data_IF_807222137038
#
_entry.id   IF_807222137038
#
_cell.length_a   1.000
_cell.length_b   1.000
_cell.length_c   1.000
_cell.angle_alpha   90.00
_cell.angle_beta   90.00
_cell.angle_gamma   90.00
#
_symmetry.space_group_name_H-M   'P 1'
#
loop_
_entity.id
_entity.type
_entity.pdbx_description
1 polymer ?
#
# COMPACT_ATOMS: atom_id res chain seq x y z
N UNK A 1 -15.68 -14.67 -2.36
CA UNK A 1 -16.60 -13.64 -0.96
C UNK A 1 -17.57 -14.38 -0.18
N UNK A 2 -17.21 -15.21 1.15
CA UNK A 2 -18.36 -15.76 2.11
C UNK A 2 -18.90 -14.54 2.51
N UNK A 3 -20.17 -13.98 2.61
CA UNK A 3 -21.03 -13.60 3.04
C UNK A 3 -21.32 -14.28 4.35
N UNK A 4 -20.97 -13.87 5.47
CA UNK A 4 -21.51 -14.42 6.97
C UNK A 4 -21.93 -13.65 8.01
N UNK A 5 -23.02 -12.95 8.55
CA UNK A 5 -23.50 -12.51 9.84
C UNK A 5 -23.00 -13.15 10.82
N UNK A 6 -22.03 -12.67 11.50
CA UNK A 6 -21.58 -12.98 12.90
C UNK A 6 -21.80 -14.08 13.49
N UNK A 7 -20.13 -15.07 13.48
CA UNK A 7 -19.63 -15.51 14.86
C UNK A 7 -18.78 -16.23 14.20
N UNK A 8 -17.35 -16.24 14.81
CA UNK A 8 -15.82 -16.78 15.20
C UNK A 8 -15.05 -16.72 14.41
N UNK A 9 -13.38 -15.99 14.59
CA UNK A 9 -12.72 -15.94 13.43
C UNK A 9 -11.99 -16.77 13.42
N UNK A 10 -12.54 -18.12 14.04
CA UNK A 10 -12.09 -19.35 13.83
C UNK A 10 -12.49 -20.00 12.39
N UNK A 11 -13.30 -19.77 12.02
CA UNK A 11 -14.19 -20.27 10.94
C UNK A 11 -13.18 -19.58 9.52
N UNK A 12 -12.21 -18.46 9.42
CA UNK A 12 -11.44 -18.24 8.44
C UNK A 12 -10.29 -18.90 8.21
N UNK A 13 -9.78 -19.55 8.80
CA UNK A 13 -8.53 -20.68 8.05
C UNK A 13 -9.28 -22.15 7.76
N UNK A 14 -10.40 -22.13 7.35
CA UNK A 14 -11.11 -23.18 6.44
C UNK A 14 -10.69 -22.89 5.38
N UNK A 15 -9.70 -24.00 4.74
CA UNK A 15 -9.18 -23.81 3.35
C UNK A 15 -10.30 -24.39 2.60
N UNK A 16 -11.05 -24.75 2.89
CA UNK A 16 -12.28 -25.17 1.37
C UNK A 16 -13.38 -24.01 0.80
N UNK A 17 -12.98 -22.94 1.42
CA UNK A 17 -13.77 -21.51 0.65
C UNK A 17 -13.24 -20.77 -0.25
N UNK A 18 -13.08 -21.37 -1.61
CA UNK A 18 -12.94 -20.48 -3.01
C UNK A 18 -14.60 -20.02 -3.46
N UNK A 19 -14.79 -19.15 -2.96
CA UNK A 19 -15.89 -18.31 -3.43
C UNK A 19 -15.62 -17.05 -4.65
N UNK A 20 -15.45 -17.14 -5.91
CA UNK A 20 -16.01 -15.54 -6.73
C UNK A 20 -16.95 -15.09 -5.67
N UNK A 21 -17.08 -14.09 -5.67
CA UNK A 21 -18.62 -13.27 -5.56
C UNK A 21 -18.19 -12.00 -6.39
N UNK A 22 -18.84 -11.68 -7.30
CA UNK A 22 -19.15 -10.49 -7.99
C UNK A 22 -20.84 -10.09 -7.77
N UNK A 23 -20.84 -9.09 -6.73
CA UNK A 23 -21.84 -8.71 -6.62
C UNK A 23 -22.10 -6.96 -5.74
N UNK A 24 -23.11 -6.54 -4.83
CA UNK A 24 -22.80 -5.25 -4.35
C UNK A 24 -23.37 -6.19 -2.77
N UNK A 25 -22.53 -5.75 -1.94
CA UNK A 25 -22.29 -5.95 -0.55
C UNK A 25 -23.19 -5.02 0.04
N UNK A 26 -23.66 -5.91 1.38
CA UNK A 26 -24.87 -5.15 2.27
C UNK A 26 -23.47 -3.89 3.12
N UNK A 27 -24.95 -3.17 3.82
CA UNK A 27 -24.33 -2.22 4.22
C UNK A 27 -24.35 -2.53 5.88
N UNK A 28 -23.67 -1.64 7.16
CA UNK A 28 -23.47 -2.02 8.28
C UNK A 28 -22.98 -3.74 8.73
N UNK A 29 -21.77 -3.94 7.59
CA UNK A 29 -21.53 -5.29 8.18
C UNK A 29 -19.56 -5.43 7.95
N UNK A 30 -19.08 -6.21 8.68
CA UNK A 30 -17.53 -6.63 8.58
C UNK A 30 -17.44 -7.22 7.49
N UNK A 31 -16.29 -7.24 7.29
CA UNK A 31 -15.82 -8.35 5.77
C UNK A 31 -14.39 -8.53 5.88
N UNK A 32 -14.01 -9.31 5.56
CA UNK A 32 -12.91 -10.08 6.11
C UNK A 32 -12.45 -10.42 4.02
N UNK A 33 -11.19 -9.96 3.52
CA UNK A 33 -10.83 -10.65 2.28
C UNK A 33 -9.48 -11.43 2.86
N UNK A 34 -9.60 -12.62 2.48
CA UNK A 34 -7.99 -13.14 3.01
C UNK A 34 -7.46 -14.12 1.48
N UNK A 35 -6.66 -14.07 1.22
CA UNK A 35 -5.79 -15.06 0.48
C UNK A 35 -6.52 -14.89 -0.97
N UNK A 36 -6.55 -13.60 -1.91
CA UNK A 36 -7.28 -13.36 -2.87
C UNK A 36 -5.92 -12.59 -3.76
N UNK A 37 -6.54 -13.00 -5.13
CA UNK A 37 -5.67 -12.50 -6.10
C UNK A 37 -6.67 -11.79 -7.30
N UNK A 38 -5.98 -10.64 -7.30
CA UNK A 38 -7.12 -9.51 -7.96
C UNK A 38 -6.16 -9.08 -9.58
N UNK A 39 -6.37 -9.29 -10.66
CA UNK A 39 -5.39 -9.17 -11.62
C UNK A 39 -6.27 -8.24 -12.71
N UNK A 40 -6.11 -7.40 -13.66
CA UNK A 40 -6.25 -7.18 -15.16
C UNK A 40 -7.65 -6.68 -14.86
N UNK A 41 -8.04 -6.04 -13.50
CA UNK A 41 -9.33 -5.19 -13.71
C UNK A 41 -8.84 -3.90 -14.59
N UNK A 42 -10.18 -3.21 -15.39
CA UNK A 42 -9.99 -1.79 -16.06
C UNK A 42 -10.47 -0.77 -15.22
N UNK A 43 -11.35 -1.06 -13.30
CA UNK A 43 -11.93 -0.53 -13.08
C UNK A 43 -11.37 -0.23 -11.19
N UNK A 44 -12.33 0.16 -10.53
CA UNK A 44 -11.95 0.21 -8.79
C UNK A 44 -12.15 -1.42 -8.79
N UNK A 45 -11.37 -2.01 -8.12
CA UNK A 45 -11.25 -3.52 -7.83
C UNK A 45 -12.00 -3.54 -6.28
N UNK A 46 -12.11 -2.82 -5.23
CA UNK A 46 -13.06 -2.83 -4.12
C UNK A 46 -13.19 -1.55 -3.73
N UNK A 47 -15.12 -0.97 -4.53
CA UNK A 47 -15.65 -0.25 -3.83
C UNK A 47 -16.42 -0.27 -2.77
N UNK A 48 -15.55 0.77 -1.32
CA UNK A 48 -16.39 1.32 -0.04
C UNK A 48 -17.16 2.34 -0.48
N UNK A 49 -18.03 2.73 -0.41
CA UNK A 49 -18.70 3.74 -0.82
C UNK A 49 -19.96 3.84 0.09
N UNK A 50 -20.53 4.53 1.12
CA UNK A 50 -21.36 4.94 2.13
C UNK A 50 -21.20 5.73 2.73
N UNK A 51 -22.30 7.01 2.76
CA UNK A 51 -22.66 8.13 3.83
C UNK A 51 -23.90 7.64 4.76
N UNK A 52 -24.00 6.41 5.04
CA UNK A 52 -25.15 6.10 6.39
C UNK A 52 -24.68 5.36 6.83
N UNK A 53 -23.80 4.40 6.59
CA UNK A 53 -23.87 2.89 7.04
C UNK A 53 -22.06 2.94 7.62
N UNK A 54 -21.74 2.32 8.53
CA UNK A 54 -20.42 1.81 8.77
C UNK A 54 -19.99 0.63 8.71
N UNK A 55 -18.88 0.08 7.59
CA UNK A 55 -18.48 -1.26 7.13
C UNK A 55 -16.84 -1.44 7.59
N UNK A 56 -16.48 -2.51 8.11
CA UNK A 56 -15.32 -2.20 8.40
C UNK A 56 -14.60 -3.49 7.87
N UNK A 57 -13.37 -3.38 7.49
CA UNK A 57 -12.82 -4.24 6.47
C UNK A 57 -11.64 -4.41 6.68
N UNK A 58 -11.29 -5.97 6.78
CA UNK A 58 -10.06 -6.37 7.01
C UNK A 58 -9.64 -6.80 5.59
N UNK A 59 -8.35 -7.05 4.67
CA UNK A 59 -7.82 -7.70 3.84
C UNK A 59 -6.70 -8.08 4.50
N UNK A 60 -6.37 -9.48 3.79
CA UNK A 60 -5.24 -10.48 4.59
C UNK A 60 -4.85 -10.53 3.14
N UNK A 61 -3.72 -10.76 3.16
CA UNK A 61 -2.97 -11.69 2.49
C UNK A 61 -3.01 -11.71 1.08
N UNK A 62 -3.18 -10.54 0.53
CA UNK A 62 -3.92 -10.16 -0.92
C UNK A 62 -2.91 -9.76 -1.62
N UNK A 63 -2.82 -10.12 -3.29
CA UNK A 63 -1.94 -9.58 -4.52
C UNK A 63 -3.20 -8.65 -5.26
N UNK A 64 -2.50 -8.27 -5.45
CA UNK A 64 -3.51 -6.75 -6.55
C UNK A 64 -2.22 -6.75 -7.96
N UNK A 65 -2.52 -6.86 -9.12
CA UNK A 65 -1.29 -6.98 -10.10
C UNK A 65 -2.13 -6.55 -11.29
N UNK A 66 -1.47 -5.89 -11.57
CA UNK A 66 -1.57 -5.84 -13.51
C UNK A 66 -3.23 -4.73 -13.22
N UNK A 67 -3.52 -4.25 -12.37
CA UNK A 67 -4.80 -3.47 -12.52
C UNK A 67 -5.05 -2.17 -12.78
N UNK A 68 -5.95 -1.26 -13.66
CA UNK A 68 -6.18 -0.39 -14.25
C UNK A 68 -7.39 1.06 -13.76
N UNK A 69 -7.34 2.16 -13.37
CA UNK A 69 -8.14 2.27 -13.07
C UNK A 69 -8.44 3.60 -13.44
N UNK A 70 -9.24 4.47 -13.75
CA UNK A 70 -9.98 6.22 -13.70
C UNK A 70 -10.16 6.87 -12.56
N UNK A 71 -10.19 6.82 -11.37
CA UNK A 71 -10.78 7.50 -10.26
C UNK A 71 -9.61 8.05 -8.89
N UNK A 72 -10.56 7.25 -7.91
CA UNK A 72 -9.62 7.38 -6.31
C UNK A 72 -10.03 5.69 -6.36
N UNK A 73 -8.28 5.50 -6.02
CA UNK A 73 -7.75 4.25 -5.58
C UNK A 73 -7.79 3.15 -6.76
N UNK A 74 -7.04 2.38 -7.32
CA UNK A 74 -7.16 1.86 -8.56
C UNK A 74 -7.46 0.11 -7.54
N UNK A 75 -6.55 0.09 -6.31
CA UNK A 75 -7.25 -1.66 -5.74
C UNK A 75 -8.44 -1.50 -5.05
N UNK A 76 -8.44 -0.44 -3.87
CA UNK A 76 -9.15 -0.34 -3.20
C UNK A 76 -9.99 1.35 -2.93
N UNK A 77 -10.35 1.67 -3.59
CA UNK A 77 -11.73 2.84 -2.69
C UNK A 77 -12.15 2.88 -1.42
N UNK A 78 -11.96 3.69 -0.39
CA UNK A 78 -12.90 3.33 0.44
C UNK A 78 -13.10 4.81 0.99
N UNK A 79 -14.44 5.09 1.07
CA UNK A 79 -15.04 6.74 1.52
C UNK A 79 -16.39 6.68 2.13
N UNK A 80 -16.22 6.63 3.51
CA UNK A 80 -17.15 6.41 4.05
C UNK A 80 -17.07 6.48 5.37
N UNK A 81 -18.08 5.96 6.30
CA UNK A 81 -17.93 5.22 7.91
C UNK A 81 -17.69 3.80 7.93
N UNK A 82 -16.28 3.49 9.15
CA UNK A 82 -15.96 2.43 9.29
C UNK A 82 -14.39 2.62 9.14
N UNK A 83 -14.34 1.50 9.45
CA UNK A 83 -12.51 0.92 9.49
C UNK A 83 -12.38 0.21 8.37
N UNK A 84 -10.63 0.29 7.66
CA UNK A 84 -10.01 -0.09 6.54
C UNK A 84 -9.02 -0.58 7.24
N UNK A 85 -8.27 -2.11 7.21
CA UNK A 85 -7.24 -2.86 7.74
C UNK A 85 -6.54 -3.50 6.64
N UNK A 86 -5.40 -2.77 6.29
CA UNK A 86 -5.13 -4.10 4.95
C UNK A 86 -3.41 -4.58 5.71
N UNK A 87 -3.37 -5.81 5.63
CA UNK A 87 -2.48 -6.27 6.20
C UNK A 87 -1.91 -7.68 4.74
N UNK A 88 -0.61 -7.15 5.27
CA UNK A 88 0.13 -8.18 3.85
C UNK A 88 -0.37 -8.11 2.39
N UNK A 89 -0.46 -7.49 2.02
CA UNK A 89 -1.01 -6.73 0.79
C UNK A 89 0.16 -6.53 -0.17
N UNK A 90 0.35 -7.16 -1.01
CA UNK A 90 1.19 -7.24 -2.36
C UNK A 90 0.41 -6.76 -3.36
N UNK A 91 1.10 -5.07 -3.87
CA UNK A 91 0.68 -4.66 -5.19
C UNK A 91 1.73 -4.58 -6.01
N UNK A 92 1.37 -4.90 -7.00
CA UNK A 92 2.01 -5.09 -8.62
C UNK A 92 1.68 -4.52 -9.70
N UNK A 93 2.83 -3.47 -10.44
CA UNK A 93 2.28 -2.59 -11.62
C UNK A 93 0.44 -2.25 -12.05
N UNK A 94 0.15 -1.74 -11.03
CA UNK A 94 -1.20 -1.30 -11.11
C UNK A 94 -1.02 0.39 -11.59
N UNK A 95 -2.24 1.00 -12.31
CA UNK A 95 -1.92 1.90 -12.12
C UNK A 95 -3.86 2.84 -12.21
N UNK A 96 -3.21 3.92 -11.93
CA UNK A 96 -4.20 4.84 -11.59
C UNK A 96 -4.42 5.93 -12.11
N UNK A 97 -5.28 7.01 -13.09
CA UNK A 97 -5.24 8.32 -13.35
C UNK A 97 -5.10 9.42 -12.18
N UNK A 98 -6.28 9.05 -11.25
CA UNK A 98 -6.10 9.67 -10.10
C UNK A 98 -5.52 9.63 -9.14
N UNK A 99 -6.22 9.89 -7.92
CA UNK A 99 -5.57 9.76 -6.54
C UNK A 99 -5.37 8.50 -5.84
N UNK A 100 -4.17 7.56 -5.61
CA UNK A 100 -4.13 6.80 -5.03
C UNK A 100 -3.72 5.66 -6.34
N UNK A 101 -2.37 5.16 -6.27
CA UNK A 101 -2.35 4.05 -7.20
C UNK A 101 -2.26 2.38 -6.83
N UNK A 102 -2.30 2.51 -5.59
CA UNK A 102 -3.00 1.30 -5.21
C UNK A 102 -4.38 2.02 -4.54
N UNK A 103 -4.76 2.30 -3.07
CA UNK A 103 -5.38 2.60 -2.40
C UNK A 103 -5.98 4.08 -2.43
N UNK A 104 -7.49 4.57 -1.82
CA UNK A 104 -8.13 6.08 -1.80
C UNK A 104 -8.96 5.87 -0.44
N UNK A 105 -8.05 5.77 0.55
CA UNK A 105 -8.79 6.16 1.74
C UNK A 105 -8.94 7.13 2.46
N UNK A 106 -10.32 7.28 2.52
CA UNK A 106 -10.88 8.64 3.31
C UNK A 106 -12.25 8.30 4.46
N UNK A 107 -11.90 8.05 5.30
CA UNK A 107 -13.19 7.37 6.02
C UNK A 107 -13.38 8.26 7.20
N UNK A 108 -14.95 8.98 7.41
CA UNK A 108 -14.93 10.12 7.84
C UNK A 108 -15.84 9.20 9.11
N UNK A 109 -15.64 9.68 10.07
CA UNK A 109 -16.55 8.81 11.34
C UNK A 109 -16.17 9.75 12.71
N UNK A 110 -16.92 10.52 13.45
CA UNK A 110 -16.79 10.91 14.45
C UNK A 110 -16.31 10.28 16.07
N UNK A 111 -16.07 8.53 15.43
CA UNK A 111 -15.44 7.75 16.49
C UNK A 111 -13.86 7.43 15.56
N UNK A 112 -12.88 6.74 16.34
CA UNK A 112 -11.62 6.44 15.54
C UNK A 112 -11.88 5.63 14.54
N UNK A 113 -12.21 5.21 13.43
CA UNK A 113 -12.33 4.33 12.43
C UNK A 113 -10.51 4.47 12.32
N UNK A 114 -10.61 3.16 12.33
CA UNK A 114 -9.09 2.68 11.97
C UNK A 114 -8.82 2.37 10.25
N UNK A 115 -7.40 3.05 10.03
CA UNK A 115 -7.37 3.43 8.45
C UNK A 115 -5.70 2.50 8.34
N UNK A 116 -5.45 1.14 8.72
CA UNK A 116 -4.29 0.80 9.05
C UNK A 116 -3.71 0.11 7.57
N UNK A 117 -2.32 0.15 7.37
CA UNK A 117 -1.88 -0.42 6.63
C UNK A 117 -0.33 -0.96 6.99
N UNK A 118 -0.35 -2.46 7.16
CA UNK A 118 0.49 -3.29 7.87
C UNK A 118 1.18 -4.58 7.13
N UNK A 119 2.33 -4.48 7.01
CA UNK A 119 3.36 -5.70 6.57
C UNK A 119 3.04 -5.65 4.68
N UNK A 120 2.49 -4.63 3.97
CA UNK A 120 2.23 -4.45 2.82
C UNK A 120 3.74 -3.92 2.01
N UNK A 121 3.34 -4.31 0.82
CA UNK A 121 4.68 -3.92 -0.39
C UNK A 121 4.16 -3.83 -2.08
N UNK A 122 4.85 -1.88 -2.00
CA UNK A 122 3.95 -1.89 -3.27
C UNK A 122 5.12 -1.32 -4.10
N UNK A 123 4.92 -2.18 -5.50
CA UNK A 123 5.81 -2.14 -6.35
C UNK A 123 5.34 -1.73 -7.92
N UNK A 124 6.53 -0.71 -8.31
CA UNK A 124 6.24 -0.25 -9.70
C UNK A 124 4.16 0.24 -10.02
N UNK A 125 4.29 0.53 -9.32
CA UNK A 125 2.93 1.58 -9.58
C UNK A 125 2.86 2.55 -10.12
N UNK A 126 1.90 3.13 -10.78
CA UNK A 126 1.62 4.45 -11.42
C UNK A 126 2.08 4.81 -13.06
N UNK A 127 2.57 4.49 -13.31
CA UNK A 127 3.51 4.15 -15.02
C UNK A 127 3.16 6.06 -15.28
N UNK A 128 3.83 6.65 -14.52
CA UNK A 128 4.29 8.38 -14.74
C UNK A 128 2.71 8.93 -14.87
N UNK A 129 1.89 8.19 -14.31
CA UNK A 129 0.26 9.29 -14.29
C UNK A 129 0.00 9.63 -13.03
N UNK A 130 -1.22 9.81 -12.75
CA UNK A 130 -2.05 10.67 -11.51
C UNK A 130 -0.81 10.84 -10.29
N UNK A 131 -1.54 10.32 -9.18
CA UNK A 131 -1.11 10.86 -7.68
C UNK A 131 -0.93 9.75 -6.27
N UNK A 132 0.37 10.39 -6.14
CA UNK A 132 0.23 9.40 -4.75
C UNK A 132 0.20 7.76 -5.24
N UNK A 133 1.55 6.86 -4.28
CA UNK A 133 1.05 5.09 -4.51
C UNK A 133 -0.10 5.01 -3.36
N UNK A 134 -0.09 5.32 -1.95
CA UNK A 134 -1.43 5.49 -0.97
C UNK A 134 -2.29 6.70 -0.76
N UNK A 135 -2.95 7.04 -0.61
CA UNK A 135 -3.87 7.74 0.00
C UNK A 135 -4.68 7.42 1.32
N UNK A 136 -4.50 7.78 2.56
CA UNK A 136 -4.90 7.71 3.75
C UNK A 136 -5.57 9.05 4.45
N UNK A 137 -6.51 9.39 4.24
CA UNK A 137 -7.47 10.79 5.03
C UNK A 137 -8.71 10.33 6.30
N UNK A 138 -8.15 11.37 6.97
CA UNK A 138 -9.67 11.08 8.36
C UNK A 138 -9.42 9.48 9.33
N UNK A 139 -10.01 9.21 10.37
CA UNK A 139 -9.86 8.79 11.21
C UNK A 139 -8.23 7.91 11.28
N UNK A 140 -7.63 7.29 12.41
CA UNK A 140 -6.28 6.62 12.95
C UNK A 140 -5.90 6.06 11.99
N UNK A 141 -4.70 6.90 11.35
CA UNK A 141 -3.96 6.71 10.18
C UNK A 141 -2.44 5.73 10.64
N UNK A 142 -2.55 3.74 11.05
CA UNK A 142 -1.28 3.37 11.03
C UNK A 142 -0.72 2.91 9.72
N UNK A 143 0.50 3.40 9.69
CA UNK A 143 1.05 2.60 8.46
C UNK A 143 2.21 2.08 8.75
N UNK A 144 2.99 0.82 8.92
CA UNK A 144 3.49 0.01 9.89
C UNK A 144 4.03 -1.21 8.70
N UNK A 145 5.70 -1.56 8.72
CA UNK A 145 5.96 -2.24 7.55
C UNK A 145 5.96 -2.48 6.42
N UNK A 146 5.92 -1.55 6.24
CA UNK A 146 5.27 -1.16 4.16
C UNK A 146 6.31 -0.99 3.61
N UNK A 147 6.30 -1.33 2.19
CA UNK A 147 7.72 -0.97 1.21
C UNK A 147 6.86 -0.59 0.20
N UNK A 148 7.19 0.65 -0.33
CA UNK A 148 6.79 1.41 -1.46
C UNK A 148 8.03 1.80 -2.54
N UNK A 149 8.12 0.83 -3.41
CA UNK A 149 9.41 1.04 -4.39
C UNK A 149 9.07 0.87 -6.03
N UNK A 150 9.78 1.44 -6.98
CA UNK A 150 10.27 2.00 -8.21
C UNK A 150 8.61 2.37 -8.81
N UNK A 151 7.81 3.30 -7.96
CA UNK A 151 6.54 3.95 -8.20
C UNK A 151 6.61 5.25 -9.16
N UNK A 152 6.58 5.44 -10.21
CA UNK A 152 6.23 6.28 -11.13
C UNK A 152 4.80 7.29 -11.31
N UNK A 153 4.85 8.32 -10.68
CA UNK A 153 2.93 9.30 -10.89
C UNK A 153 3.61 10.39 -11.54
N UNK A 154 2.91 11.05 -11.98
CA UNK A 154 2.60 12.81 -12.12
C UNK A 154 2.93 13.70 -10.75
N UNK A 155 2.30 13.57 -10.33
CA UNK A 155 2.08 14.26 -9.06
C UNK A 155 2.64 13.34 -7.32
N UNK A 156 3.26 13.40 -6.67
CA UNK A 156 3.03 12.57 -5.24
C UNK A 156 3.56 11.25 -5.70
N UNK A 157 4.22 10.65 -5.25
CA UNK A 157 5.11 9.57 -5.68
C UNK A 157 4.39 8.10 -4.65
N UNK A 158 4.47 8.28 -2.99
CA UNK A 158 4.69 7.61 -2.03
C UNK A 158 3.16 7.40 -1.46
N UNK A 159 3.57 8.35 -0.14
CA UNK A 159 2.39 8.72 0.49
C UNK A 159 1.66 9.68 0.83
N UNK A 160 0.32 9.56 0.75
CA UNK A 160 0.00 11.19 0.90
C UNK A 160 -1.48 11.20 2.09
N UNK A 161 -0.57 11.80 3.16
CA UNK A 161 -2.12 11.68 4.52
C UNK A 161 -2.27 13.30 4.03
N UNK A 162 -3.96 12.62 3.81
CA UNK A 162 -5.08 13.80 4.01
C UNK A 162 -5.13 14.14 5.55
N UNK A 163 -6.31 15.43 5.69
CA UNK A 163 -6.04 15.45 7.30
C UNK A 163 -6.81 14.58 7.99
N UNK A 164 -6.02 14.22 9.13
CA UNK A 164 -6.78 13.37 10.39
C UNK A 164 -6.33 14.14 11.83
N UNK A 165 -7.04 13.62 12.74
CA UNK A 165 -7.42 14.31 13.79
C UNK A 165 -6.99 13.54 15.23
N UNK A 166 -6.32 12.61 14.62
CA UNK A 166 -5.77 11.45 15.92
C UNK A 166 -4.35 11.49 15.23
N UNK A 167 -3.95 11.08 16.49
CA UNK A 167 -2.35 10.43 16.33
C UNK A 167 -2.14 9.41 15.43
N UNK A 168 -0.86 9.48 15.23
CA UNK A 168 -0.37 8.40 13.76
C UNK A 168 0.65 8.15 13.71
N UNK A 169 1.10 7.20 12.63
CA UNK A 169 2.70 7.06 12.67
C UNK A 169 3.18 6.10 11.47
N UNK A 170 4.02 6.01 10.90
CA UNK A 170 4.33 5.42 10.06
C UNK A 170 6.16 4.95 10.46
N UNK A 171 6.08 3.50 10.50
CA UNK A 171 6.82 2.95 11.32
C UNK A 171 7.62 1.51 10.57
N UNK A 172 9.16 1.48 10.72
CA UNK A 172 10.07 0.79 9.99
C UNK A 172 9.10 0.28 8.55
N UNK A 173 9.56 1.38 7.48
CA UNK A 173 9.07 1.25 6.37
C UNK A 173 10.03 1.61 5.18
N UNK A 174 9.95 1.45 4.16
CA UNK A 174 11.04 1.51 3.06
C UNK A 174 10.29 2.17 1.85
N UNK A 175 10.67 3.57 1.69
CA UNK A 175 10.66 4.10 0.60
C UNK A 175 11.69 4.42 -0.78
N UNK A 176 11.77 3.67 -1.38
CA UNK A 176 12.87 3.57 -1.99
C UNK A 176 12.88 3.42 -3.94
N UNK A 177 13.56 4.37 -4.62
CA UNK A 177 13.56 4.71 -6.18
C UNK A 177 11.97 5.03 -6.84
N UNK A 178 11.15 5.56 -5.83
CA UNK A 178 10.19 6.36 -6.36
C UNK A 178 10.29 7.68 -7.05
N UNK A 179 9.63 7.69 -7.59
CA UNK A 179 9.90 9.54 -8.97
C UNK A 179 8.31 9.76 -9.09
N UNK A 180 8.22 11.01 -8.89
CA UNK A 180 7.37 11.91 -9.64
C UNK A 180 7.65 13.29 -9.99
N UNK A 181 6.65 13.70 -11.04
CA UNK A 181 7.24 14.55 -11.38
C UNK A 181 6.79 16.20 -11.68
N UNK A 182 6.08 16.52 -10.34
CA UNK A 182 5.70 17.86 -9.83
C UNK A 182 5.97 18.56 -8.30
N UNK A 183 5.46 17.25 -7.81
CA UNK A 183 5.28 17.22 -6.14
C UNK A 183 6.00 17.24 -5.16
N UNK A 184 5.81 15.91 -4.67
CA UNK A 184 5.96 15.11 -3.56
C UNK A 184 6.85 13.93 -2.81
N UNK A 185 7.43 13.45 -2.29
CA UNK A 185 7.34 11.91 -1.99
C UNK A 185 6.35 11.94 -0.67
N UNK A 186 6.39 12.47 0.16
CA UNK A 186 5.67 12.28 1.03
C UNK A 186 4.91 14.16 1.01
N UNK A 187 3.80 13.52 1.48
CA UNK A 187 2.60 14.21 2.14
C UNK A 187 2.18 14.62 3.16
N UNK A 188 2.06 15.22 3.99
CA UNK A 188 2.14 14.87 5.74
C UNK A 188 0.95 16.21 6.00
N UNK A 189 -0.32 15.60 6.16
CA UNK A 189 -1.57 17.02 6.97
C UNK A 189 -2.06 16.09 8.03
N UNK A 190 -1.95 16.98 8.87
CA UNK A 190 -2.72 15.97 10.68
C UNK A 190 -2.71 17.48 11.00
N UNK A 191 -3.62 17.58 12.00
CA UNK A 191 -4.40 18.18 13.33
C UNK A 191 -3.56 17.52 14.62
N UNK A 192 -3.19 16.87 14.71
CA UNK A 192 -2.52 15.81 15.59
C UNK A 192 -1.44 15.20 15.47
N UNK A 193 0.33 15.25 16.68
CA UNK A 193 1.40 15.42 16.34
C UNK A 193 0.94 13.40 15.58
N UNK A 194 1.85 13.32 14.64
CA UNK A 194 2.29 12.26 13.44
C UNK A 194 3.58 11.89 13.82
N UNK A 195 4.46 10.66 14.10
CA UNK A 195 5.65 10.38 13.30
C UNK A 195 5.56 8.96 12.52
N UNK A 196 6.97 9.33 12.06
CA UNK A 196 7.70 9.01 10.98
C UNK A 196 8.75 8.13 12.15
N UNK A 197 9.04 6.58 11.59
CA UNK A 197 10.30 6.58 12.60
C UNK A 197 11.02 5.04 12.27
N UNK A 198 12.33 4.88 12.75
CA UNK A 198 12.79 3.71 11.66
C UNK A 198 12.50 3.49 10.47
N UNK A 199 12.30 4.77 9.86
CA UNK A 199 12.16 4.51 8.09
C UNK A 199 13.28 4.84 7.08
N UNK A 200 13.30 4.11 6.14
CA UNK A 200 14.32 4.22 5.10
C UNK A 200 13.99 4.92 3.75
N UNK A 201 14.47 5.72 3.85
CA UNK A 201 13.78 6.97 2.88
C UNK A 201 15.12 7.41 2.01
N UNK A 202 15.35 6.30 0.26
CA UNK A 202 16.17 6.54 0.15
C UNK A 202 16.16 6.37 -1.66
N UNK A 203 16.63 7.29 -2.52
CA UNK A 203 16.69 6.98 -4.11
C UNK A 203 15.75 7.70 -4.35
N UNK A 204 14.65 8.66 -3.37
CA UNK A 204 13.65 8.90 -4.59
C UNK A 204 13.88 10.27 -5.00
N UNK A 205 13.07 10.57 -6.38
CA UNK A 205 13.46 11.88 -7.21
C UNK A 205 11.69 12.58 -7.50
N UNK A 206 12.02 13.66 -6.99
CA UNK A 206 10.72 14.63 -7.39
C UNK A 206 11.46 16.12 -7.58
N UNK A 207 10.20 16.59 -8.41
CA UNK A 207 10.67 17.93 -8.69
C UNK A 207 11.10 19.13 -7.94
N UNK A 208 10.05 19.15 -7.23
CA UNK A 208 9.78 19.98 -5.93
C UNK A 208 9.84 20.27 -4.51
N UNK A 209 9.53 19.48 -3.40
CA UNK A 209 9.10 18.92 -2.20
C UNK A 209 9.24 17.95 -2.00
N UNK A 210 10.50 17.32 -1.53
CA UNK A 210 10.57 16.02 -1.03
C UNK A 210 9.23 15.70 -0.27
N UNK A 211 9.84 16.38 0.91
CA UNK A 211 8.71 15.85 2.22
C UNK A 211 7.73 17.06 2.35
N UNK A 212 6.49 17.25 2.12
CA UNK A 212 5.78 18.53 2.67
C UNK A 212 4.90 18.30 3.50
N UNK A 213 4.83 19.13 4.72
CA UNK A 213 4.35 19.20 5.59
C UNK A 213 3.17 20.31 5.54
N UNK A 214 1.92 19.68 5.65
CA UNK A 214 0.78 21.18 5.00
C UNK A 214 0.32 22.05 6.43
N UNK A 215 0.41 21.25 7.30
CA UNK A 215 -0.06 21.29 8.59
C UNK A 215 0.33 20.03 9.96
N UNK A 216 0.53 20.65 11.11
CA UNK A 216 0.53 19.71 12.08
C UNK A 216 2.12 19.75 12.45
N UNK A 217 2.33 18.87 13.47
CA UNK A 217 3.60 18.43 13.81
C UNK A 217 3.94 17.00 13.20
N UNK A 218 5.29 16.88 12.92
CA UNK A 218 5.98 15.55 12.16
C UNK A 218 7.03 15.44 12.81
N UNK A 219 7.19 14.48 13.69
CA UNK A 219 8.47 13.70 14.02
C UNK A 219 8.65 12.64 13.43
N UNK A 220 10.43 13.00 12.74
CA UNK A 220 10.91 12.16 12.35
C UNK A 220 12.15 11.58 13.10
N UNK A 221 11.67 10.27 13.53
CA UNK A 221 12.97 9.54 14.89
C UNK A 221 13.66 8.18 14.07
N UNK A 222 15.01 8.48 14.38
CA UNK A 222 15.94 7.10 13.78
C UNK A 222 15.92 6.85 12.43
N UNK A 223 15.48 7.44 11.76
CA UNK A 223 15.31 7.55 9.82
C UNK A 223 16.68 7.66 9.16
N UNK A 224 16.72 6.85 7.87
CA UNK A 224 17.85 7.20 7.28
C UNK A 224 16.77 8.07 6.10
N UNK A 225 17.55 8.94 6.06
CA UNK A 225 16.70 10.52 4.74
C UNK A 225 17.98 10.52 3.61
N UNK A 226 18.38 9.64 2.46
CA UNK A 226 19.76 9.68 1.86
C UNK A 226 19.50 9.38 0.49
N UNK A 227 20.20 10.35 -0.31
CA UNK A 227 20.05 9.98 -1.81
C UNK A 227 19.04 10.36 -2.87
N UNK A 228 18.01 10.90 -2.02
CA UNK A 228 16.48 11.94 -2.41
C UNK A 228 17.44 13.35 -3.07
N UNK A 229 16.53 13.37 -5.09
CA UNK A 229 16.83 14.39 -5.36
C UNK A 229 15.10 15.35 -5.61
N UNK A 230 15.12 16.58 -4.74
CA UNK A 230 14.44 17.93 -4.82
C UNK A 230 14.79 19.02 -4.63
N UNK A 231 13.99 20.42 -4.66
CA UNK A 231 14.44 21.46 -4.84
C UNK A 231 14.44 21.86 -3.93
N UNK A 232 13.68 21.22 -2.43
CA UNK A 232 13.72 21.34 -1.14
C UNK A 232 13.14 20.17 -0.44
N UNK A 233 13.89 19.79 0.58
CA UNK A 233 14.21 18.22 0.98
C UNK A 233 13.32 18.19 1.77
N UNK A 234 12.89 19.58 2.84
CA UNK A 234 11.57 19.68 3.94
C UNK A 234 11.46 20.89 3.56
N UNK A 235 9.82 20.73 3.47
CA UNK A 235 9.55 21.98 2.84
C UNK A 235 7.98 22.29 3.76
N UNK A 236 7.88 22.94 5.27
CA UNK A 236 6.84 23.10 5.75
C UNK A 236 5.62 24.48 5.30
N UNK A 237 4.67 24.65 5.58
CA UNK A 237 3.68 25.93 5.84
C UNK A 237 4.04 26.56 7.30
N UNK A 238 3.69 27.62 7.37
CA UNK A 238 3.77 28.42 8.59
C UNK A 238 2.90 27.72 9.54
N UNK A 239 1.71 26.81 9.89
CA UNK A 239 0.94 26.14 10.39
C UNK A 239 1.50 24.61 10.59
N UNK A 240 2.75 24.38 9.93
CA UNK A 240 3.60 23.14 10.22
C UNK A 240 4.47 23.00 10.69
N UNK A 241 5.44 22.05 11.63
CA UNK A 241 6.35 21.56 12.43
C UNK A 241 7.13 20.53 11.60
N UNK A 242 7.94 19.88 11.03
CA UNK A 242 9.17 19.10 11.36
C UNK A 242 9.83 18.91 11.94
N UNK A 243 10.04 17.41 12.88
CA UNK A 243 11.41 17.51 14.11
C UNK A 243 12.05 16.62 13.61
N UNK A 244 13.12 16.35 13.51
CA UNK A 244 14.45 15.09 13.74
C UNK A 244 15.33 15.20 14.48
N UNK A 245 15.28 13.94 14.99
CA UNK A 245 15.91 13.11 16.26
C UNK A 245 16.53 11.85 15.74
N UNK A 246 17.76 11.92 16.01
CA UNK A 246 18.78 10.73 15.08
C UNK A 246 18.60 10.38 14.17
N UNK A 247 18.14 11.08 13.53
CA UNK A 247 17.98 11.12 11.44
C UNK A 247 19.52 11.11 11.17
N UNK A 248 19.82 10.19 10.03
CA UNK A 248 20.89 10.02 9.26
C UNK A 248 20.16 10.69 7.94
N UNK A 249 20.81 11.83 7.73
CA UNK A 249 20.77 12.63 6.45
C UNK A 249 21.53 12.95 5.23
N UNK A 250 21.62 12.71 3.87
CA UNK A 250 22.54 12.88 3.34
C UNK A 250 21.43 13.74 2.06
N UNK A 251 21.73 15.14 2.10
CA UNK A 251 20.89 16.31 1.62
C UNK A 251 20.90 17.08 0.64
N UNK A 252 20.36 17.44 -0.41
CA UNK A 252 21.26 17.91 -1.30
C UNK A 252 20.11 19.28 -1.66
N UNK A 253 19.21 19.70 -0.56
CA UNK A 253 17.68 20.78 -1.06
C UNK A 253 17.96 21.51 0.70
N UNK A 254 17.42 22.60 0.07
CA UNK A 254 16.58 24.02 1.65
C UNK A 254 15.76 22.66 2.40
N UNK A 255 15.65 23.65 3.60
CA UNK A 255 14.83 23.37 4.20
C UNK A 255 14.04 24.55 5.03
N UNK A 256 12.66 24.60 4.81
CA UNK A 256 11.95 25.39 5.68
C UNK A 256 10.72 24.45 6.89
N UNK A 257 10.56 25.61 7.95
CA UNK A 257 9.85 25.24 9.12
C UNK A 257 10.54 23.82 9.47
N UNK A 258 11.65 23.55 10.10
CA UNK A 258 12.23 22.04 10.33
C UNK A 258 13.53 22.91 11.58
N UNK A 259 12.55 22.11 12.53
CA UNK A 259 13.75 22.03 13.93
C UNK A 259 14.56 20.45 13.67
N UNK A 260 15.71 20.58 14.28
CA UNK A 260 16.72 19.66 13.98
C UNK A 260 17.16 19.81 15.75
N UNK A 261 16.48 18.40 16.23
CA UNK A 261 17.03 18.39 17.75
C UNK A 261 18.45 17.17 17.76
N UNK A 262 18.64 16.66 16.88
CA UNK A 262 19.89 15.65 16.68
C UNK A 262 20.00 15.00 15.30
N UNK A 263 21.02 14.58 15.28
CA UNK A 263 21.69 14.37 13.80
C UNK A 263 22.74 13.19 14.04
N UNK A 264 22.24 11.87 13.46
CA UNK A 264 23.82 10.66 13.70
C UNK A 264 24.41 11.25 13.15
N UNK A 265 25.75 11.17 13.70
CA UNK A 265 27.24 11.02 12.95
C UNK A 265 27.18 10.21 11.81
N UNK A 266 27.05 8.90 12.14
CA UNK A 266 27.39 8.01 11.25
C UNK A 266 26.09 7.08 10.47
N UNK A 267 25.79 7.11 9.28
CA UNK A 267 25.04 6.08 8.97
C UNK A 267 24.58 4.74 10.41
N UNK A 268 23.40 4.83 9.83
CA UNK A 268 22.84 3.48 10.88
C UNK A 268 22.62 2.37 9.64
N UNK A 269 21.99 1.26 9.63
CA UNK A 269 21.06 0.33 8.80
C UNK A 269 19.75 0.13 10.53
N UNK A 270 18.59 0.61 9.46
CA UNK A 270 17.21 0.05 10.58
C UNK A 270 17.42 -1.38 10.01
N UNK A 271 17.44 -2.39 10.86
CA UNK A 271 17.06 -3.43 11.06
C UNK A 271 15.65 -3.66 10.57
N UNK A 272 15.39 -3.43 9.39
CA UNK A 272 14.43 -3.78 8.11
C UNK A 272 14.21 -5.12 8.40
N UNK A 273 13.14 -5.82 9.18
CA UNK A 273 12.33 -7.00 9.17
C UNK A 273 11.45 -6.69 7.32
N UNK A 274 12.56 -6.75 6.53
CA UNK A 274 12.00 -7.44 5.34
C UNK A 274 11.35 -8.27 5.37
N UNK A 275 9.74 -8.18 4.86
CA UNK A 275 8.58 -9.31 4.69
C UNK A 275 9.01 -9.94 3.06
N UNK A 276 9.71 -10.81 2.92
CA UNK A 276 9.26 -11.48 2.07
C UNK A 276 7.74 -12.02 1.86
N UNK A 277 6.48 -11.07 1.99
CA UNK A 277 5.57 -12.21 1.08
C UNK A 277 5.82 -12.60 0.28
N UNK A 278 6.09 -13.73 -0.04
CA UNK A 278 6.12 -14.75 -1.17
C UNK A 278 5.80 -14.43 -2.67
N UNK A 279 5.08 -12.91 -2.91
CA UNK A 279 4.01 -12.75 -3.59
C UNK A 279 4.47 -11.84 -4.57
N UNK A 280 5.61 -10.91 -3.91
CA UNK A 280 6.30 -9.60 -4.65
C UNK A 280 7.07 -9.87 -5.55
N UNK A 281 7.31 -10.84 -5.46
CA UNK A 281 8.75 -12.20 -6.53
C UNK A 281 7.36 -12.29 -7.57
N UNK A 282 6.84 -12.54 -7.82
CA UNK A 282 5.48 -13.02 -8.79
C UNK A 282 6.51 -13.48 -10.46
N UNK A 283 7.31 -12.65 -10.69
CA UNK A 283 7.81 -12.87 -11.87
C UNK A 283 8.79 -14.53 -11.53
N UNK A 284 9.18 -14.92 -10.56
CA UNK A 284 9.62 -16.17 -10.65
C UNK A 284 8.80 -17.19 -10.38
N UNK A 285 7.56 -17.26 -9.76
CA UNK A 285 6.88 -18.62 -9.04
C UNK A 285 5.52 -18.46 -10.13
N UNK A 286 5.37 -17.55 -10.68
CA UNK A 286 4.01 -17.70 -11.42
C UNK A 286 4.46 -18.38 -13.11
N UNK A 287 5.77 -18.15 -13.29
CA UNK A 287 6.39 -18.94 -14.21
C UNK A 287 6.43 -20.44 -14.04
N UNK A 288 6.80 -20.60 -12.85
CA UNK A 288 7.09 -22.53 -11.99
C UNK A 288 5.78 -22.85 -11.55
N UNK A 289 4.50 -22.28 -11.35
CA UNK A 289 3.08 -22.45 -11.50
C UNK A 289 2.19 -22.78 -12.36
N UNK A 290 2.39 -21.58 -13.55
CA UNK A 290 2.32 -22.03 -14.95
C UNK A 290 3.28 -23.33 -15.73
N UNK A 291 4.28 -23.81 -15.19
CA UNK A 291 4.91 -24.86 -15.56
C UNK A 291 4.49 -26.05 -14.98
N UNK A 292 4.15 -26.23 -13.45
CA UNK A 292 3.67 -26.78 -13.08
C UNK A 292 2.11 -27.24 -12.92
N UNK A 293 1.12 -26.35 -13.48
CA UNK A 293 -0.06 -26.52 -13.65
C UNK A 293 0.19 -26.62 -15.40
N UNK A 294 0.53 -26.39 -16.61
CA UNK A 294 0.73 -26.97 -17.86
C UNK A 294 1.95 -28.28 -17.55
N UNK A 295 2.37 -28.63 -16.58
CA UNK A 295 2.97 -30.02 -16.65
C UNK A 295 1.76 -31.07 -15.82
N UNK A 296 1.12 -31.13 -15.34
CA UNK A 296 0.22 -31.61 -14.82
C UNK A 296 -1.11 -31.71 -15.81
N UNK A 297 -1.38 -30.63 -16.50
CA UNK A 297 -2.04 -30.85 -17.81
C UNK A 297 -1.22 -31.63 -18.88
N UNK A 298 0.37 -31.62 -19.50
CA UNK A 298 0.64 -32.48 -20.23
C UNK A 298 1.16 -33.93 -19.46
N UNK A 299 0.77 -33.46 -18.70
CA UNK A 299 0.88 -35.39 -17.87
C UNK A 299 -0.86 -35.98 -17.94
N UNK A 300 -1.57 -35.48 -17.52
CA UNK A 300 -3.13 -35.65 -18.32
C UNK A 300 -2.65 -35.78 -19.89
N UNK A 301 -2.45 -35.19 -20.44
CA UNK A 301 -2.76 -35.10 -22.23
C UNK A 301 -1.57 -36.31 -22.30
N UNK A 302 -0.73 -36.70 -21.89
CA UNK A 302 0.46 -37.94 -22.09
C UNK A 302 -0.29 -39.09 -21.53
N UNK A 303 -1.28 -39.14 -20.65
CA UNK A 303 -1.96 -40.22 -19.97
C UNK A 303 -3.03 -40.53 -20.88
N UNK A 304 -3.71 -39.48 -21.35
CA UNK A 304 -4.79 -39.42 -22.52
C UNK A 304 -4.40 -40.29 -23.54
N UNK A 305 -2.99 -39.94 -24.37
CA UNK A 305 -2.68 -40.50 -25.47
C UNK A 305 -2.06 -41.86 -25.50
N UNK A 306 -1.76 -42.16 -24.12
CA UNK A 306 -1.13 -43.89 -24.15
C UNK A 306 -2.44 -44.92 -24.30
N UNK A 307 -3.84 -44.71 -24.39
CA UNK A 307 -5.21 -45.49 -24.62
C UNK A 307 -5.39 -44.67 -26.00
N UNK A 308 -4.34 -45.52 -27.07
CA UNK A 308 -5.17 -46.03 -28.51
C UNK A 308 -4.39 -47.28 -28.87
N UNK A 309 -4.29 -48.43 -28.73
CA UNK A 309 -5.04 -49.58 -28.75
C UNK A 309 -4.38 -50.35 -30.50
N UNK A 310 -4.25 -51.57 -30.90
CA UNK A 310 -5.27 -52.38 -30.70
C UNK A 310 -4.46 -54.18 -30.11
N UNK A 311 -4.83 -54.97 -30.01
CA UNK A 311 -4.97 -55.84 -30.58
C UNK A 311 -4.30 -56.75 -29.95
N UNK A 312 -4.91 -58.27 -30.07
CA UNK A 312 -4.52 -60.03 -29.88
C UNK A 312 -3.30 -60.54 -29.73
N UNK A 313 -3.22 -61.34 -28.80
CA UNK A 313 -2.67 -63.11 -29.20
C UNK A 313 -2.62 -63.54 -27.93
N UNK A 314 -3.60 -64.82 -27.64
CA UNK A 314 -3.74 -65.91 -27.28
C UNK A 314 -4.23 -66.11 -25.58
#
# INVERSE_FOLDING_TARGET
>A
MINRKNSDWSEFYDDNNYSYYNGTIDYNTSYYIFNAVFSKFHDIVLLLHSSSSSSNILIESTLFHTNEAAGLGCNIHSSGLGSIIQKRICAYNCTNKGIGQHCYILNWDSSISKNYNIESSYLNLGNSIGQSTIYHGSGEIIIKRINISCSKTDSGSVIQLGQTNYEGNITFSILNRNTASYQHCLRLNSNKPYSIINCDIKNNTVLNQFIFAESGEFTFKDCIIIKNNAVNTFYGVESSKSILIHCYLEINGTFEFVEIESLSASSFENELYFFKTAECNVEKDLLEMNLHSKLISLFKLMLCKLNLIPTLLK
#
